data_IF_032815478027
#
_entry.id   IF_032815478027
#
_cell.length_a   1.000
_cell.length_b   1.000
_cell.length_c   1.000
_cell.angle_alpha   90.00
_cell.angle_beta   90.00
_cell.angle_gamma   90.00
#
_symmetry.space_group_name_H-M   'P 1'
#
loop_
_entity.id
_entity.type
_entity.pdbx_description
1 polymer ?
#
# COMPACT_ATOMS: atom_id res chain seq x y z
N UNK A 1 -17.70 -14.03 33.19
CA UNK A 1 -17.11 -13.92 31.84
C UNK A 1 -16.94 -12.88 31.38
N UNK A 2 -17.72 -11.37 31.84
CA UNK A 2 -17.84 -10.32 30.95
C UNK A 2 -16.06 -9.47 31.25
N UNK A 3 -15.84 -10.01 33.14
CA UNK A 3 -14.41 -9.06 32.95
C UNK A 3 -13.11 -9.87 32.26
N UNK A 4 -13.26 -11.17 31.74
CA UNK A 4 -12.10 -11.93 30.67
C UNK A 4 -11.90 -10.93 29.67
N UNK A 5 -13.47 -10.64 29.17
CA UNK A 5 -13.21 -9.87 27.50
C UNK A 5 -12.70 -8.33 27.99
N UNK A 6 -13.53 -7.51 29.27
CA UNK A 6 -12.71 -7.11 29.18
C UNK A 6 -11.35 -6.52 29.74
N UNK A 7 -11.04 -7.22 30.13
CA UNK A 7 -8.74 -7.43 30.55
C UNK A 7 -8.75 -7.43 29.43
N UNK A 8 -8.61 -8.59 28.26
CA UNK A 8 -8.33 -9.05 26.98
C UNK A 8 -8.17 -7.47 26.31
N UNK A 9 -9.28 -6.67 26.43
CA UNK A 9 -9.70 -5.37 25.15
C UNK A 9 -8.44 -4.06 25.81
N UNK A 10 -8.58 -4.14 27.26
CA UNK A 10 -7.46 -3.20 27.89
C UNK A 10 -6.17 -4.12 27.92
N UNK A 11 -5.86 -5.22 27.59
CA UNK A 11 -4.51 -5.85 27.41
C UNK A 11 -3.76 -5.65 25.78
N UNK A 12 -5.05 -5.74 24.57
CA UNK A 12 -4.97 -5.85 23.11
C UNK A 12 -4.82 -4.27 23.07
N UNK A 13 -4.89 -3.99 23.93
CA UNK A 13 -4.79 -1.95 23.28
C UNK A 13 -3.35 -1.17 24.54
N UNK A 14 -3.02 -2.10 25.50
CA UNK A 14 -1.54 -1.60 26.32
C UNK A 14 -0.76 -2.51 25.58
N UNK A 15 -0.73 -3.64 24.95
CA UNK A 15 0.06 -4.35 24.59
C UNK A 15 0.11 -4.69 23.22
N UNK A 16 -0.87 -3.90 22.25
CA UNK A 16 -0.51 -3.45 21.04
C UNK A 16 -0.55 -2.19 21.14
N UNK A 17 0.77 -1.36 21.22
CA UNK A 17 0.89 -0.47 20.90
C UNK A 17 0.89 0.13 19.14
N UNK A 18 -1.21 0.31 19.59
CA UNK A 18 -1.80 0.96 18.41
C UNK A 18 -1.04 2.33 18.24
N UNK A 19 -0.06 2.79 17.05
CA UNK A 19 0.37 4.03 17.02
C UNK A 19 -0.40 4.97 17.16
N UNK A 20 -0.79 6.04 17.94
CA UNK A 20 -1.31 7.28 17.24
C UNK A 20 -1.25 7.37 16.45
N UNK A 21 -2.91 7.65 15.90
CA UNK A 21 -3.16 7.50 14.38
C UNK A 21 -2.51 8.76 13.47
N UNK A 22 -1.83 9.94 14.30
CA UNK A 22 -0.74 10.62 13.68
C UNK A 22 0.41 10.08 12.97
N UNK A 23 0.79 9.49 13.78
CA UNK A 23 1.97 8.45 13.10
C UNK A 23 1.75 7.06 12.23
N UNK A 24 0.50 6.56 12.20
CA UNK A 24 0.26 6.09 11.02
C UNK A 24 -0.24 6.60 9.75
N UNK A 25 -0.91 7.85 10.05
CA UNK A 25 -0.81 8.81 9.03
C UNK A 25 0.07 8.96 8.21
N UNK A 26 1.56 8.87 8.91
CA UNK A 26 2.73 9.50 8.50
C UNK A 26 3.38 8.42 7.51
N UNK A 27 3.17 7.03 8.00
CA UNK A 27 3.54 5.91 7.73
C UNK A 27 3.29 5.67 6.17
N UNK A 28 1.43 5.78 6.07
CA UNK A 28 0.48 5.63 4.88
C UNK A 28 0.79 7.01 4.28
N UNK A 29 1.46 7.55 4.28
CA UNK A 29 1.37 9.00 3.30
C UNK A 29 2.69 8.21 2.37
N UNK A 30 4.19 7.54 3.20
CA UNK A 30 5.24 7.27 2.82
C UNK A 30 4.75 6.34 1.57
N UNK A 31 3.88 5.09 1.93
CA UNK A 31 3.57 4.03 0.98
C UNK A 31 2.80 5.09 0.00
N UNK A 32 1.92 5.31 -0.08
CA UNK A 32 1.23 6.10 -0.56
C UNK A 32 1.55 6.96 -2.02
N UNK A 33 2.86 7.67 -1.38
CA UNK A 33 3.54 8.07 -2.03
C UNK A 33 4.66 7.37 -3.07
N UNK A 34 4.53 6.22 -2.17
CA UNK A 34 5.73 5.15 -3.17
C UNK A 34 4.50 4.29 -3.96
N UNK A 35 3.37 3.61 -4.02
CA UNK A 35 2.49 3.22 -4.66
C UNK A 35 2.55 4.01 -5.92
N UNK A 36 2.32 5.76 -5.43
CA UNK A 36 1.50 6.20 -6.92
C UNK A 36 3.47 6.43 -8.10
N UNK A 37 4.42 5.95 -7.69
CA UNK A 37 5.58 5.68 -8.05
C UNK A 37 5.93 4.81 -9.02
N UNK A 38 5.50 3.72 -8.32
CA UNK A 38 4.87 2.21 -8.87
C UNK A 38 3.97 1.89 -9.70
N UNK A 39 3.02 2.73 -9.74
CA UNK A 39 2.37 2.82 -10.91
C UNK A 39 2.65 3.75 -12.15
N UNK A 40 3.15 4.62 -11.69
CA UNK A 40 3.65 5.61 -13.43
C UNK A 40 4.44 4.82 -14.15
N UNK A 41 5.70 4.19 -13.10
CA UNK A 41 6.60 3.04 -13.53
C UNK A 41 5.96 1.60 -14.80
N UNK A 42 4.64 1.21 -13.90
CA UNK A 42 3.82 0.33 -14.63
C UNK A 42 3.18 0.81 -16.33
N UNK A 43 2.76 1.49 -15.59
CA UNK A 43 2.05 3.01 -16.74
C UNK A 43 3.03 2.95 -18.19
N UNK A 44 4.38 3.44 -17.46
CA UNK A 44 5.58 3.84 -19.05
C UNK A 44 5.78 2.57 -19.14
N UNK A 45 5.81 1.18 -18.45
CA UNK A 45 6.20 0.06 -18.68
C UNK A 45 4.91 -0.57 -20.34
N UNK A 46 4.05 -0.74 -19.80
CA UNK A 46 2.90 -0.95 -20.25
C UNK A 46 2.62 0.25 -21.80
N UNK A 47 2.88 1.50 -21.63
CA UNK A 47 3.13 2.04 -23.04
C UNK A 47 3.56 2.25 -23.81
N UNK A 48 5.24 1.58 -23.18
CA UNK A 48 6.37 1.07 -23.87
C UNK A 48 6.07 -0.29 -24.71
N UNK A 49 5.55 -1.23 -24.30
CA UNK A 49 4.82 -2.78 -24.36
C UNK A 49 4.34 -2.10 -25.89
N UNK A 50 3.09 -1.76 -25.73
CA UNK A 50 1.76 -1.55 -26.76
C UNK A 50 2.59 -1.19 -27.67
N UNK A 51 3.40 0.43 -27.66
CA UNK A 51 4.42 1.01 -29.02
C UNK A 51 5.13 -0.04 -29.34
N UNK A 52 5.86 -1.18 -28.83
CA UNK A 52 6.96 -1.70 -29.41
C UNK A 52 6.06 -3.35 -29.63
N UNK A 53 5.13 -3.57 -29.35
CA UNK A 53 4.21 -4.50 -30.01
C UNK A 53 3.70 -4.29 -31.28
N UNK A 54 3.00 -3.06 -31.30
CA UNK A 54 2.34 -2.37 -32.45
C UNK A 54 3.53 -1.95 -33.74
N UNK A 55 5.12 -1.91 -33.30
CA UNK A 55 6.01 -1.72 -34.45
C UNK A 55 6.34 -3.03 -34.55
N UNK A 56 6.47 -3.67 -34.05
CA UNK A 56 6.54 -5.32 -34.21
C UNK A 56 5.66 -5.81 -35.16
N UNK A 57 4.45 -5.91 -34.89
CA UNK A 57 3.31 -6.54 -35.81
C UNK A 57 3.06 -5.61 -37.06
N UNK A 58 3.51 -4.49 -37.15
CA UNK A 58 3.32 -3.31 -38.63
C UNK A 58 4.65 -3.40 -39.59
N UNK A 59 5.67 -4.00 -38.73
CA UNK A 59 6.74 -4.40 -40.00
C UNK A 59 6.90 -5.66 -40.06
N UNK A 60 6.07 -6.88 -39.67
CA UNK A 60 6.01 -8.00 -40.20
C UNK A 60 4.99 -8.00 -40.99
#
# INVERSE_FOLDING_TARGET
>A
MFNYIKESYNELVNKVSWPSFPQLQSSTVVVMVASVIFALVVWAMDFSFSNLMEVIYNVG
#
